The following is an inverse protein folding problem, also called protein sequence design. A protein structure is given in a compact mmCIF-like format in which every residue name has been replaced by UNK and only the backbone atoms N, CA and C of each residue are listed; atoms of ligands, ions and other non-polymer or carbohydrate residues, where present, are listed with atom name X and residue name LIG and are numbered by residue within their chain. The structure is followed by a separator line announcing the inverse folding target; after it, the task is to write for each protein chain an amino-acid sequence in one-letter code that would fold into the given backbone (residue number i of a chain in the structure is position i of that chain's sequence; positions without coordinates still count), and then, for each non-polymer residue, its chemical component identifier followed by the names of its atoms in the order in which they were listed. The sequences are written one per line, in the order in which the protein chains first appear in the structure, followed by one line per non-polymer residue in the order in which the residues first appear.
data_IF_398224525454
#
_entry.id   IF_398224525454
#
_cell.length_a   1.000
_cell.length_b   1.000
_cell.length_c   1.000
_cell.angle_alpha   90.00
_cell.angle_beta   90.00
_cell.angle_gamma   90.00
#
_symmetry.space_group_name_H-M   'P 1'
#
loop_
_entity.id
_entity.type
_entity.pdbx_description
1 polymer ?
#
# COMPACT_ATOMS: atom_id res chain seq x y z
N UNK A 1 7.98 25.35 6.85
CA UNK A 1 8.94 24.40 7.10
C UNK A 1 8.96 23.71 6.39
N UNK A 2 10.18 23.00 6.05
CA UNK A 2 11.09 21.36 4.95
C UNK A 2 10.24 20.64 6.06
N UNK A 3 9.21 20.14 4.82
CA UNK A 3 8.37 18.56 5.33
C UNK A 3 9.61 17.08 5.51
N UNK A 4 9.95 16.63 6.19
CA UNK A 4 10.55 15.39 6.78
C UNK A 4 10.38 14.45 5.32
N UNK A 5 11.75 13.96 4.60
CA UNK A 5 11.48 12.94 3.71
C UNK A 5 11.19 11.70 4.18
N UNK A 6 10.34 11.01 3.33
CA UNK A 6 10.41 9.46 3.95
C UNK A 6 10.80 8.59 4.31
N UNK A 7 10.50 7.83 5.07
CA UNK A 7 11.82 6.50 5.40
C UNK A 7 11.70 5.53 3.76
N UNK A 8 13.04 5.37 3.61
CA UNK A 8 13.07 4.68 2.17
C UNK A 8 14.31 3.80 2.11
N UNK A 9 14.09 2.53 1.91
CA UNK A 9 14.92 1.47 1.72
C UNK A 9 14.91 0.89 0.72
N UNK A 10 15.95 0.77 -0.49
CA UNK A 10 15.98 -0.17 -1.46
C UNK A 10 15.26 -2.25 -0.87
N UNK A 11 14.65 -2.23 -1.30
CA UNK A 11 14.54 -4.32 -0.97
C UNK A 11 13.59 -4.51 -0.21
N UNK A 12 13.20 -3.25 0.45
CA UNK A 12 12.22 -3.56 1.91
C UNK A 12 10.48 -3.07 1.52
N UNK A 13 9.32 -4.16 1.72
CA UNK A 13 8.62 -3.71 0.69
C UNK A 13 7.74 -2.33 1.55
N UNK A 14 6.68 -1.68 0.77
CA UNK A 14 6.32 -0.73 1.16
C UNK A 14 4.55 -0.68 1.35
N UNK A 15 3.56 -0.25 2.32
CA UNK A 15 2.52 -0.09 1.87
C UNK A 15 2.39 1.53 2.19
N UNK A 16 2.03 1.70 0.33
CA UNK A 16 1.49 3.09 -0.03
C UNK A 16 0.15 3.58 -0.53
N UNK A 17 0.25 4.30 0.14
CA UNK A 17 -1.33 5.18 0.10
C UNK A 17 -1.62 6.25 -0.53
N UNK A 18 -2.31 6.75 -1.62
CA UNK A 18 -2.66 7.61 -2.04
C UNK A 18 -4.38 8.14 -2.01
N UNK A 19 -4.83 9.47 -1.50
CA UNK A 19 -6.34 9.79 -1.19
C UNK A 19 -6.87 11.15 -2.17
N UNK A 20 -8.01 10.73 -2.98
CA UNK A 20 -8.19 11.96 -3.18
C UNK A 20 -8.78 13.20 -2.16
N UNK A 21 -8.59 14.21 -3.19
CA UNK A 21 -9.02 15.58 -2.60
C UNK A 21 -10.12 15.76 -1.74
N UNK A 22 -10.22 15.83 -0.22
CA UNK A 22 -11.47 16.00 0.14
C UNK A 22 -12.14 14.50 0.58
N UNK A 23 -11.31 13.45 0.34
CA UNK A 23 -12.03 11.97 0.04
C UNK A 23 -13.05 11.65 -0.98
N UNK A 24 -12.65 13.09 -1.84
CA UNK A 24 -14.00 13.03 -3.12
C UNK A 24 -13.10 11.84 -3.74
N UNK A 25 -14.15 11.43 -4.86
CA UNK A 25 -13.73 9.80 -6.40
C UNK A 25 -12.80 10.35 -6.52
N UNK A 26 -11.71 9.76 -6.67
CA UNK A 26 -10.48 9.55 -7.51
C UNK A 26 -10.61 8.73 -8.72
N UNK A 27 -11.44 8.00 -8.89
CA UNK A 27 -12.02 7.28 -10.51
C UNK A 27 -14.12 7.01 -10.11
N UNK A 28 -14.31 8.42 -11.01
CA UNK A 28 -15.84 8.32 -11.90
C UNK A 28 -16.18 6.62 -12.52
N UNK A 29 -15.46 6.46 -13.49
CA UNK A 29 -15.45 4.93 -13.39
C UNK A 29 -14.64 3.94 -14.01
N UNK A 30 -15.25 2.36 -14.54
CA UNK A 30 -14.01 1.75 -15.11
C UNK A 30 -13.44 2.26 -16.07
N UNK A 31 -13.12 3.31 -16.93
CA UNK A 31 -11.77 4.32 -17.77
C UNK A 31 -11.07 4.64 -16.96
N UNK A 32 -11.19 5.12 -16.10
CA UNK A 32 -10.58 5.99 -15.08
C UNK A 32 -9.52 4.93 -14.55
N UNK A 33 -9.97 3.75 -13.60
CA UNK A 33 -9.20 2.68 -13.13
C UNK A 33 -8.48 1.69 -14.01
N UNK A 34 -8.86 1.73 -15.80
CA UNK A 34 -7.97 1.23 -16.47
C UNK A 34 -7.22 2.42 -16.88
N UNK A 35 -7.35 3.31 -17.03
CA UNK A 35 -6.30 4.61 -17.12
C UNK A 35 -4.69 4.74 -15.90
N UNK A 36 -5.32 4.23 -14.84
CA UNK A 36 -4.47 4.74 -13.93
C UNK A 36 -3.77 2.82 -14.15
N UNK A 37 -4.43 2.10 -13.99
CA UNK A 37 -3.70 0.41 -14.00
C UNK A 37 -2.56 0.80 -15.03
N UNK A 38 -3.14 1.08 -16.27
CA UNK A 38 -1.75 1.32 -17.19
C UNK A 38 -0.87 2.41 -17.02
N UNK A 39 -1.01 3.20 -16.22
CA UNK A 39 -0.04 4.16 -16.14
C UNK A 39 0.77 3.63 -14.69
N UNK A 40 0.31 2.94 -14.25
CA UNK A 40 0.94 2.18 -12.97
C UNK A 40 2.02 1.18 -13.67
N UNK A 41 1.71 0.43 -14.61
CA UNK A 41 2.00 -0.52 -15.25
C UNK A 41 3.50 -0.03 -16.11
N UNK A 42 3.08 1.33 -16.91
CA UNK A 42 4.38 1.82 -17.22
C UNK A 42 5.65 2.41 -16.10
N UNK A 43 5.10 3.20 -14.98
CA UNK A 43 5.87 3.84 -13.95
C UNK A 43 6.57 2.26 -13.75
N UNK A 44 5.96 1.52 -12.96
CA UNK A 44 6.62 0.35 -12.36
C UNK A 44 7.70 -0.21 -13.52
N UNK A 45 7.61 -0.58 -15.46
CA UNK A 45 8.28 -0.62 -16.22
C UNK A 45 9.92 0.33 -15.66
N UNK A 46 9.43 1.93 -15.73
CA UNK A 46 10.51 2.91 -15.58
C UNK A 46 11.08 2.85 -14.40
N UNK A 47 10.60 2.20 -13.43
CA UNK A 47 11.47 2.32 -12.09
C UNK A 47 11.97 0.95 -11.69
N UNK A 48 11.73 -0.17 -12.55
CA UNK A 48 12.08 -1.10 -12.10
C UNK A 48 11.15 -1.82 -10.06
N UNK A 49 10.43 -0.79 -9.87
CA UNK A 49 9.46 -1.37 -8.85
C UNK A 49 8.76 -2.44 -8.90
N UNK A 50 8.44 -3.77 -7.76
CA UNK A 50 8.16 -4.60 -7.98
C UNK A 50 6.13 -4.59 -7.14
N UNK A 51 5.49 -5.04 -7.85
CA UNK A 51 4.15 -4.25 -7.51
C UNK A 51 3.66 -5.90 -6.94
N UNK A 52 3.02 -6.14 -5.71
CA UNK A 52 2.87 -7.29 -4.78
C UNK A 52 1.67 -6.96 -4.72
N UNK A 53 0.77 -6.22 -4.44
CA UNK A 53 -0.27 -6.60 -4.26
C UNK A 53 -1.38 -4.56 -4.29
N UNK A 54 -2.32 -4.64 -4.94
CA UNK A 54 -2.91 -3.38 -4.81
C UNK A 54 -4.74 -3.52 -4.62
N UNK A 55 -4.86 -2.06 -4.33
CA UNK A 55 -6.54 -2.24 -4.84
C UNK A 55 -6.51 -0.21 -4.95
N UNK A 56 -7.53 -0.47 -6.18
CA UNK A 56 -8.22 0.73 -6.28
C UNK A 56 -9.37 1.34 -6.03
N UNK A 57 -9.87 1.95 -4.75
CA UNK A 57 -11.20 2.34 -4.11
C UNK A 57 -11.38 3.46 -4.58
N UNK A 58 -12.43 4.22 -4.89
CA UNK A 58 -13.10 5.05 -5.21
C UNK A 58 -12.56 6.40 -5.32
N UNK A 59 -11.97 6.34 -3.92
CA UNK A 59 -11.51 7.88 -3.52
C UNK A 59 -9.72 7.89 -2.97
N UNK A 60 -9.23 6.59 -3.20
CA UNK A 60 -7.81 6.15 -2.96
C UNK A 60 -7.42 4.99 -3.28
N UNK A 61 -6.32 4.52 -3.62
CA UNK A 61 -5.44 3.93 -3.93
C UNK A 61 -4.40 3.44 -2.70
N UNK A 62 -4.63 1.29 -2.55
CA UNK A 62 -3.71 0.79 -2.15
C UNK A 62 -2.52 0.29 -2.93
N UNK A 63 -1.11 0.76 -2.50
CA UNK A 63 -0.36 -0.31 -3.03
C UNK A 63 1.09 -0.76 -2.08
N UNK A 64 1.07 -2.27 -2.49
CA UNK A 64 2.34 -2.87 -1.92
C UNK A 64 3.25 -2.95 -3.10
N UNK A 65 4.17 -2.23 -2.85
CA UNK A 65 5.56 -2.25 -3.40
C UNK A 65 6.97 -2.25 -3.02
N UNK A 66 7.92 -3.05 -3.59
CA UNK A 66 9.42 -3.06 -3.13
C UNK A 66 10.03 -2.72 -4.23
N UNK A 67 10.54 -1.04 -3.51
CA UNK A 67 11.96 -0.28 -5.08
C UNK A 67 13.15 -1.40 -4.74
N UNK A 68 13.61 -0.96 -5.89
CA UNK A 68 15.04 -1.49 -6.15
C UNK A 68 16.11 -0.90 -6.00
N UNK A 69 15.76 -0.09 -5.67
CA UNK A 69 16.81 1.49 -4.86
C UNK A 69 15.77 2.63 -4.31
N UNK A 70 16.75 2.98 -3.71
CA UNK A 70 16.01 4.62 -2.79
C UNK A 70 15.44 5.33 -3.79
N UNK A 71 14.30 6.09 -3.33
CA UNK A 71 13.99 7.04 -3.98
C UNK A 71 12.94 6.64 -5.14
N UNK A 72 12.88 5.04 -5.85
CA UNK A 72 12.17 4.36 -6.82
C UNK A 72 10.82 4.85 -6.23
N UNK A 73 10.17 4.36 -5.04
CA UNK A 73 8.81 4.87 -5.15
C UNK A 73 8.58 6.30 -5.34
N UNK A 74 9.29 7.18 -4.91
CA UNK A 74 8.65 8.74 -5.05
C UNK A 74 8.86 9.03 -6.51
N UNK A 75 9.80 8.33 -7.78
CA UNK A 75 9.52 8.76 -8.69
C UNK A 75 8.68 8.07 -9.44
N UNK A 76 7.98 6.76 -8.80
CA UNK A 76 6.95 5.83 -9.71
C UNK A 76 5.67 6.76 -9.08
N UNK A 77 5.62 6.95 -8.35
CA UNK A 77 4.09 7.72 -6.98
C UNK A 77 4.39 9.49 -8.09
N UNK A 78 5.05 9.83 -8.36
CA UNK A 78 5.31 11.25 -9.25
C UNK A 78 4.90 10.88 -10.73
N UNK A 79 5.46 9.86 -11.46
CA UNK A 79 4.75 9.75 -12.81
C UNK A 79 3.93 9.57 -13.04
N UNK A 80 3.15 8.46 -11.84
CA UNK A 80 1.34 8.30 -12.24
C UNK A 80 0.64 9.30 -11.89
N UNK A 81 1.14 10.37 -10.58
CA UNK A 81 0.48 11.29 -10.04
C UNK A 81 0.32 12.35 -11.71
N UNK A 82 1.28 12.72 -12.42
CA UNK A 82 1.58 13.64 -13.06
C UNK A 82 0.61 13.49 -14.50
N UNK A 83 0.67 12.48 -14.80
CA UNK A 83 -0.32 11.75 -16.10
C UNK A 83 -1.56 11.84 -15.97
N UNK A 84 -1.95 11.10 -14.73
CA UNK A 84 -3.01 10.62 -14.24
C UNK A 84 -4.40 11.89 -14.02
N UNK A 85 -3.73 12.63 -13.37
CA UNK A 85 -4.21 13.77 -12.43
C UNK A 85 -4.79 15.00 -14.34
N UNK A 86 -3.53 14.82 -14.84
CA UNK A 86 -3.72 15.67 -16.33
C UNK A 86 -5.39 14.88 -17.14
N UNK A 87 -5.38 13.88 -17.49
CA UNK A 87 -5.77 12.72 -17.72
C UNK A 87 -7.42 13.26 -17.52
N UNK A 88 -7.33 12.78 -16.06
CA UNK A 88 -8.48 12.74 -15.56
C UNK A 88 -9.03 13.74 -15.41
N UNK A 89 -8.44 15.28 -15.30
CA UNK A 89 -8.51 16.85 -15.60
C UNK A 89 -9.70 16.97 -16.62
N UNK A 90 -8.34 16.69 -17.65
CA UNK A 90 -9.61 16.89 -19.15
C UNK A 90 -10.86 16.07 -19.81
N UNK A 91 -10.52 14.72 -19.08
CA UNK A 91 -11.66 13.86 -19.54
C UNK A 91 -13.01 14.67 -18.57
N UNK A 92 -12.67 14.75 -17.64
CA UNK A 92 -14.09 15.30 -16.92
C UNK A 92 -14.29 16.59 -16.71
N UNK A 93 -13.59 17.56 -17.27
CA UNK A 93 -13.58 19.32 -17.07
C UNK A 93 -13.21 19.79 -16.04
N UNK A 94 -12.07 19.04 -15.37
CA UNK A 94 -11.92 19.46 -14.18
C UNK A 94 -10.77 20.27 -14.01
N UNK A 95 -10.56 21.10 -12.94
CA UNK A 95 -8.75 21.50 -13.04
C UNK A 95 -8.72 21.55 -11.30
N UNK A 96 -7.65 21.90 -10.91
CA UNK A 96 -6.94 21.84 -9.62
C UNK A 96 -6.14 20.51 -9.51
N UNK A 97 -6.19 20.18 -8.35
CA UNK A 97 -5.35 18.87 -7.76
C UNK A 97 -6.41 17.85 -7.43
N UNK A 98 -6.22 16.57 -7.96
CA UNK A 98 -7.13 15.46 -7.49
C UNK A 98 -6.71 14.78 -5.84
N UNK A 99 -5.68 14.85 -5.82
CA UNK A 99 -4.95 14.29 -4.66
C UNK A 99 -5.26 15.26 -3.58
N UNK A 100 -4.96 14.73 -2.13
CA UNK A 100 -5.28 15.42 -0.74
C UNK A 100 -3.30 15.88 -0.49
N UNK A 101 -2.85 14.90 -1.55
CA UNK A 101 -1.42 15.86 -0.83
C UNK A 101 -0.90 14.75 -1.71
N UNK A 102 0.61 14.55 -1.05
CA UNK A 102 1.78 13.71 -1.54
C UNK A 102 1.18 12.31 -0.73
N UNK A 103 1.33 11.01 -1.89
CA UNK A 103 1.33 9.58 -0.91
C UNK A 103 1.75 9.45 0.21
N UNK A 104 1.05 8.51 1.07
CA UNK A 104 1.39 8.08 2.44
C UNK A 104 2.27 6.72 2.10
N UNK A 105 3.39 6.59 2.65
CA UNK A 105 3.83 5.40 2.77
C UNK A 105 5.03 4.61 4.43
N UNK A 106 4.40 3.48 4.33
CA UNK A 106 5.01 2.94 5.67
C UNK A 106 6.05 1.84 5.50
N UNK A 107 7.13 1.32 5.76
CA UNK A 107 8.15 0.28 5.70
C UNK A 107 7.22 -1.17 6.10
N UNK A 108 7.19 -2.59 5.39
CA UNK A 108 6.41 -3.14 6.14
C UNK A 108 7.73 -4.64 5.86
N UNK A 109 7.49 -5.13 7.80
CA UNK A 109 8.30 -6.64 7.70
C UNK A 109 7.96 -7.26 6.64
N UNK A 110 8.79 -8.09 6.14
CA UNK A 110 8.77 -9.60 5.13
C UNK A 110 8.29 -10.53 6.05
N UNK A 111 8.92 -11.07 7.32
CA UNK A 111 8.56 -12.42 8.13
C UNK A 111 7.23 -12.22 8.40
N UNK A 112 6.43 -11.49 8.80
CA UNK A 112 5.30 -11.23 9.88
C UNK A 112 3.84 -10.35 9.24
N UNK A 113 4.40 -9.14 8.30
CA UNK A 113 3.49 -8.37 8.27
C UNK A 113 3.18 -8.21 6.43
N UNK A 114 4.18 -8.81 5.99
CA UNK A 114 3.94 -8.66 4.19
C UNK A 114 2.37 -9.34 3.74
N UNK A 115 2.00 -10.55 4.57
CA UNK A 115 1.29 -11.42 4.18
C UNK A 115 -0.01 -10.67 4.75
N UNK A 116 0.10 -9.92 6.49
CA UNK A 116 -0.98 -9.29 6.70
C UNK A 116 -1.20 -8.19 5.71
N UNK A 117 -0.17 -7.24 5.25
CA UNK A 117 -0.70 -6.13 4.12
C UNK A 117 -0.90 -6.26 3.05
N UNK A 118 -1.09 -7.77 2.43
CA UNK A 118 -2.02 -8.33 1.37
C UNK A 118 -3.01 -8.27 1.64
N UNK A 119 -3.53 -8.96 3.21
CA UNK A 119 -4.83 -9.38 3.29
C UNK A 119 -5.36 -8.03 3.52
N UNK A 120 -4.92 -7.16 4.62
CA UNK A 120 -5.16 -5.70 4.64
C UNK A 120 -5.61 -4.78 3.13
N UNK A 121 -4.76 -4.98 2.07
CA UNK A 121 -4.78 -3.88 0.84
C UNK A 121 -6.02 -4.99 0.40
N UNK A 122 -5.96 -5.96 0.30
CA UNK A 122 -7.21 -6.85 -0.71
C UNK A 122 -8.59 -7.04 0.12
N UNK A 123 -8.64 -7.11 1.08
CA UNK A 123 -10.09 -6.83 1.88
C UNK A 123 -10.54 -5.57 2.19
N UNK A 124 -10.17 -4.54 1.46
CA UNK A 124 -10.46 -3.11 1.87
C UNK A 124 -12.00 -3.07 1.37
N UNK A 125 -12.37 -3.84 -0.16
CA UNK A 125 -13.08 -3.79 -0.24
C UNK A 125 -14.53 -4.72 0.38
N UNK A 126 -14.23 -5.32 0.76
CA UNK A 126 -15.53 -5.91 2.13
C UNK A 126 -15.41 -5.11 3.21
N UNK A 127 -14.24 -4.87 3.72
CA UNK A 127 -14.49 -3.31 4.69
C UNK A 127 -15.06 -2.42 4.54
N UNK A 128 -15.22 -2.24 3.45
CA UNK A 128 -16.02 -0.89 2.94
C UNK A 128 -17.74 -1.41 2.78
N UNK A 129 -17.43 -2.45 2.81
CA UNK A 129 -18.77 -3.16 2.25
C UNK A 129 -19.29 -3.16 0.80
N UNK A 130 -18.17 -3.27 -0.01
CA UNK A 130 -18.00 -3.02 -1.97
C UNK A 130 -18.41 -4.63 -2.47
N UNK A 131 -18.13 -5.68 -1.55
CA UNK A 131 -18.66 -6.73 -1.75
C UNK A 131 -18.27 -7.80 -0.56
N UNK A 132 -18.53 -8.79 -0.86
CA UNK A 132 -18.72 -9.85 0.48
C UNK A 132 -17.48 -10.89 0.00
N UNK A 133 -17.08 -11.31 -1.51
CA UNK A 133 -15.99 -12.01 -1.70
C UNK A 133 -15.10 -10.89 -2.05
N UNK A 134 -13.63 -11.18 -1.55
CA UNK A 134 -12.74 -9.91 -2.26
C UNK A 134 -11.84 -10.57 -3.85
N UNK A 135 -12.48 -11.76 -3.97
CA UNK A 135 -12.26 -11.79 -5.28
C UNK A 135 -13.08 -11.65 -6.54
N UNK A 136 -14.28 -11.01 -6.04
CA UNK A 136 -15.15 -10.35 -7.04
C UNK A 136 -14.62 -9.00 -7.03
N UNK A 137 -13.82 -8.18 -6.37
CA UNK A 137 -13.47 -6.89 -6.32
C UNK A 137 -12.21 -7.15 -7.49
N UNK A 138 -12.68 -6.94 -8.64
CA UNK A 138 -12.22 -6.43 -10.02
C UNK A 138 -11.02 -5.32 -10.10
N UNK A 139 -10.99 -4.69 -9.50
CA UNK A 139 -10.08 -3.32 -8.97
C UNK A 139 -9.10 -3.21 -7.84
N UNK A 140 -8.32 -4.91 -7.52
CA UNK A 140 -7.65 -5.27 -7.16
C UNK A 140 -6.83 -6.60 -7.39
N UNK A 141 -5.77 -6.50 -6.63
CA UNK A 141 -4.85 -7.64 -6.85
C UNK A 141 -5.37 -9.31 -6.61
N UNK A 142 -6.36 -9.20 -5.65
CA UNK A 142 -7.01 -10.65 -4.63
C UNK A 142 -7.25 -11.88 -6.20
N UNK A 143 -7.95 -11.45 -7.34
CA UNK A 143 -8.48 -12.37 -8.42
C UNK A 143 -6.80 -12.62 -8.86
N UNK A 144 -5.98 -11.77 -8.91
CA UNK A 144 -4.35 -12.46 -9.43
C UNK A 144 -3.98 -13.12 -8.72
N UNK A 145 -3.39 -12.93 -7.58
CA UNK A 145 -3.09 -13.63 -5.94
C UNK A 145 -3.96 -14.78 -5.70
N UNK A 146 -5.16 -14.93 -6.19
CA UNK A 146 -5.67 -16.60 -6.26
C UNK A 146 -5.58 -16.82 -7.54
N UNK A 147 -4.66 -16.89 -8.50
CA UNK A 147 -4.71 -17.74 -9.48
C UNK A 147 -6.10 -17.84 -10.64
N UNK A 148 -6.89 -16.75 -10.54
CA UNK A 148 -8.36 -16.98 -11.11
C UNK A 148 -8.14 -15.43 -12.33
N UNK A 149 -6.95 -14.25 -12.45
CA UNK A 149 -6.87 -13.39 -13.47
C UNK A 149 -5.32 -13.89 -13.82
N UNK A 150 -5.50 -14.27 -15.02
CA UNK A 150 -4.06 -14.46 -15.84
C UNK A 150 -3.63 -12.76 -16.20
N UNK A 151 -2.45 -12.73 -16.76
CA UNK A 151 -1.55 -11.48 -16.84
C UNK A 151 -1.78 -10.46 -15.90
N UNK A 152 -0.67 -10.21 -14.97
CA UNK A 152 -1.26 -8.84 -14.38
C UNK A 152 0.39 -8.43 -13.88
N UNK A 153 0.35 -7.52 -14.10
CA UNK A 153 1.76 -6.53 -13.51
C UNK A 153 2.58 -6.60 -11.72
N UNK A 154 1.64 -7.84 -11.57
CA UNK A 154 2.26 -8.25 -9.91
C UNK A 154 3.47 -8.89 -10.50
N UNK A 155 4.46 -8.82 -9.72
CA UNK A 155 5.85 -9.25 -9.21
C UNK A 155 5.44 -10.04 -7.57
N UNK A 156 5.13 -11.62 -7.94
CA UNK A 156 4.85 -12.23 -6.33
C UNK A 156 6.14 -11.87 -4.95
N UNK A 157 5.29 -11.65 -3.97
CA UNK A 157 6.68 -11.55 -2.80
C UNK A 157 7.34 -12.91 -2.30
N UNK A 158 8.66 -12.59 -2.33
CA UNK A 158 9.03 -14.48 -1.22
C UNK A 158 8.41 -14.98 -0.62
N UNK A 159 7.32 -13.60 0.41
CA UNK A 159 6.69 -14.73 1.78
C UNK A 159 5.28 -15.06 1.13
N UNK A 160 4.95 -14.76 -0.30
CA UNK A 160 4.03 -14.88 -1.41
C UNK A 160 3.56 -16.52 -1.73
N UNK A 161 5.23 -16.54 -2.03
CA UNK A 161 6.26 -17.62 -2.94
C UNK A 161 5.55 -18.49 -2.02
N UNK A 162 6.39 -18.53 -1.39
CA UNK A 162 6.77 -19.80 0.12
C UNK A 162 5.37 -20.41 0.72
N UNK A 163 4.08 -19.43 0.10
CA UNK A 163 2.50 -20.30 0.53
C UNK A 163 2.61 -21.51 0.42
N UNK A 164 3.57 -22.33 -0.69
CA UNK A 164 3.22 -23.09 -1.44
C UNK A 164 4.09 -23.67 -2.72
N UNK A 165 4.78 -25.09 -3.20
CA UNK A 165 5.78 -25.19 -4.33
C UNK A 165 5.00 -24.65 -5.85
N UNK A 166 3.77 -24.94 -6.29
CA UNK A 166 3.04 -25.03 -7.51
C UNK A 166 2.09 -23.15 -7.42
N UNK A 167 1.77 -23.25 -8.05
CA UNK A 167 0.63 -22.01 -8.11
C UNK A 167 -1.02 -22.45 -7.53
N UNK A 168 -1.19 -23.49 -7.65
CA UNK A 168 -2.69 -23.74 -7.14
C UNK A 168 -2.60 -24.00 -5.65
N UNK A 169 -1.41 -24.85 -5.05
CA UNK A 169 -0.98 -24.84 -3.23
C UNK A 169 -0.86 -23.24 -3.25
N UNK A 170 -0.04 -22.11 -3.96
CA UNK A 170 0.12 -20.90 -2.76
C UNK A 170 -1.30 -20.49 -3.24
N UNK A 171 -2.41 -20.40 -3.92
CA UNK A 171 -3.74 -19.93 -4.53
C UNK A 171 -4.59 -20.26 -3.05
N UNK A 172 -4.72 -21.79 -3.00
CA UNK A 172 -5.29 -21.95 -2.07
C UNK A 172 -5.10 -22.02 -0.80
N UNK A 173 -3.53 -21.78 -0.48
CA UNK A 173 -2.94 -21.51 0.80
C UNK A 173 -3.42 -19.66 1.05
N UNK A 174 -3.15 -19.31 0.25
CA UNK A 174 -3.77 -17.56 0.02
C UNK A 174 -5.30 -17.66 0.31
N UNK A 175 -5.78 -18.38 -0.10
CA UNK A 175 -7.68 -18.04 0.54
C UNK A 175 -7.63 -18.25 1.76
N UNK A 176 -7.28 -19.58 2.01
CA UNK A 176 -7.57 -20.09 3.55
C UNK A 176 -7.02 -18.53 4.64
N UNK A 177 -6.02 -17.97 4.30
CA UNK A 177 -5.68 -16.50 4.88
C UNK A 177 -6.55 -15.81 4.57
N UNK A 178 -7.34 -15.20 3.43
CA UNK A 178 -8.00 -14.20 3.82
C UNK A 178 -9.78 -15.01 4.67
N UNK A 179 -10.06 -15.77 4.39
CA UNK A 179 -10.47 -16.17 5.07
C UNK A 179 -10.59 -16.38 6.92
N UNK A 180 -9.40 -15.97 7.18
CA UNK A 180 -9.50 -15.89 8.61
C UNK A 180 -9.32 -14.23 8.61
N UNK A 181 -10.07 -14.03 9.75
CA UNK A 181 -10.43 -12.04 10.36
C UNK A 181 -9.43 -11.30 10.76
N UNK A 182 -9.24 -10.49 10.53
CA UNK A 182 -7.89 -9.83 10.63
C UNK A 182 -8.26 -9.09 12.38
N UNK A 183 -7.55 -8.77 13.21
CA UNK A 183 -7.88 -8.64 14.32
C UNK A 183 -8.52 -6.67 13.84
N UNK A 184 -8.79 -6.51 14.76
CA UNK A 184 -9.14 -4.69 14.96
C UNK A 184 -7.84 -3.95 15.40
N UNK A 185 -6.71 -4.29 16.29
CA UNK A 185 -5.71 -4.05 16.82
C UNK A 185 -4.41 -4.11 15.84
N UNK A 186 -4.38 -5.24 14.69
CA UNK A 186 -3.97 -5.05 13.51
C UNK A 186 -4.33 -4.38 12.68
N UNK A 187 -5.60 -4.39 12.33
CA UNK A 187 -5.90 -3.10 11.49
C UNK A 187 -5.86 -1.49 11.80
N UNK A 188 -5.88 -1.39 12.75
CA UNK A 188 -5.44 -0.19 14.14
C UNK A 188 -3.97 0.17 13.90
N UNK A 189 -3.17 -0.62 13.66
CA UNK A 189 -1.63 -0.88 13.65
C UNK A 189 -1.46 -0.69 12.15
N UNK A 190 -1.47 -1.10 10.97
CA UNK A 190 -1.12 -1.14 10.08
C UNK A 190 -1.60 0.79 9.55
N UNK A 191 -2.90 1.11 9.79
CA UNK A 191 -3.33 2.68 9.40
C UNK A 191 -2.54 3.53 10.55
N UNK A 192 -2.12 3.09 11.85
CA UNK A 192 -1.08 3.75 12.43
C UNK A 192 0.36 4.33 12.24
N UNK A 193 0.62 2.92 11.56
CA UNK A 193 1.78 3.17 11.28
C UNK A 193 2.42 4.11 9.73
N UNK A 194 0.98 3.65 8.63
CA UNK A 194 1.22 3.99 7.72
C UNK A 194 0.55 5.78 7.33
N UNK A 195 -0.65 6.23 8.75
CA UNK A 195 -0.45 7.82 8.77
C UNK A 195 0.99 8.40 9.47
N UNK A 196 1.47 7.74 10.28
CA UNK A 196 2.99 8.56 11.02
C UNK A 196 4.07 8.09 10.15
N UNK A 197 3.75 7.35 8.68
CA UNK A 197 4.90 6.68 7.75
C UNK A 197 6.13 6.63 8.31
N UNK A 198 6.30 5.21 9.19
CA UNK A 198 6.96 4.62 9.76
C UNK A 198 6.91 3.13 9.67
N UNK A 199 8.01 2.33 10.45
CA UNK A 199 7.95 0.70 10.04
C UNK A 199 7.45 -0.35 10.23
N UNK A 200 6.67 -0.71 9.79
CA UNK A 200 5.18 -1.61 10.72
C UNK A 200 6.06 -3.11 10.65
N UNK A 201 6.17 -3.33 12.07
CA UNK A 201 7.32 -4.56 12.09
C UNK A 201 7.41 -4.71 13.95
N UNK A 202 8.79 -6.01 14.00
CA UNK A 202 9.19 -6.35 15.24
C UNK A 202 9.82 -5.25 15.31
N UNK A 203 10.11 -5.41 16.63
CA UNK A 203 11.26 -4.09 17.43
C UNK A 203 12.52 -4.75 16.56
N UNK A 204 13.08 -5.83 16.10
CA UNK A 204 14.21 -6.09 15.31
C UNK A 204 13.95 -5.61 14.16
N UNK A 205 12.89 -5.40 13.34
CA UNK A 205 13.06 -4.53 11.96
C UNK A 205 12.87 -3.10 12.18
N UNK A 206 12.21 -2.26 13.30
CA UNK A 206 12.52 -0.99 13.60
C UNK A 206 13.69 -0.61 13.55
N UNK A 207 14.70 -1.26 14.50
CA UNK A 207 16.00 -0.93 14.89
C UNK A 207 16.87 -1.19 14.17
N UNK A 208 16.57 -2.08 12.80
CA UNK A 208 17.56 -1.96 11.49
C UNK A 208 16.78 -1.02 10.49
N UNK A 209 15.39 -0.75 10.66
CA UNK A 209 15.72 0.53 9.94
C UNK A 209 16.14 2.06 10.04
N UNK A 210 16.33 2.44 11.71
CA UNK A 210 16.41 3.24 12.63
C UNK A 210 18.32 3.14 11.73
N UNK A 211 18.88 2.08 12.34
CA UNK A 211 20.43 2.30 12.15
C UNK A 211 20.74 2.56 10.96
N UNK A 212 20.11 1.89 9.63
CA UNK A 212 20.25 2.17 8.38
C UNK A 212 19.96 3.68 7.68
N UNK A 213 18.87 4.30 8.42
CA UNK A 213 18.54 5.25 7.81
C UNK A 213 18.48 6.14 8.57
N UNK A 214 18.89 6.09 9.96
CA UNK A 214 19.29 6.92 10.99
C UNK A 214 17.91 8.21 11.50
N UNK A 215 17.02 7.69 10.96
CA UNK A 215 15.60 8.11 11.68
C UNK A 215 14.48 7.34 12.51
N UNK A 216 14.42 7.88 13.25
CA UNK A 216 13.23 7.04 14.61
C UNK A 216 12.22 6.28 12.68
N UNK A 217 12.24 4.91 13.73
CA UNK A 217 11.19 3.99 12.57
C UNK A 217 9.41 3.48 13.74
N UNK A 218 9.52 4.16 14.48
CA UNK A 218 8.54 3.39 15.23
C UNK A 218 7.76 4.53 15.03
N UNK A 219 6.25 4.26 16.20
CA UNK A 219 5.18 5.08 16.42
C UNK A 219 5.22 6.10 17.91
N UNK A 220 4.77 6.98 17.19
CA UNK A 220 4.26 8.12 18.61
C UNK A 220 2.83 7.74 19.00
N UNK A 221 2.49 8.10 20.41
CA UNK A 221 1.87 8.23 20.99
C UNK A 221 0.90 9.22 20.25
N UNK A 222 -0.49 9.24 19.89
CA UNK A 222 -1.29 10.99 19.96
C UNK A 222 -1.10 11.90 20.94
N UNK A 223 -0.79 11.17 22.18
CA UNK A 223 -0.86 12.20 23.34
C UNK A 223 0.42 12.37 23.50
N UNK A 224 0.77 13.70 24.26
CA UNK A 224 2.26 13.97 24.68
C UNK A 224 1.90 13.32 26.10
N UNK A 225 2.98 12.20 26.62
CA UNK A 225 2.92 11.89 28.28
C UNK A 225 2.59 13.00 28.94
N UNK A 226 1.84 12.79 29.97
CA UNK A 226 1.73 13.75 31.10
C UNK A 226 3.48 13.97 31.89
N UNK A 227 3.85 14.47 32.42
CA UNK A 227 4.84 14.84 32.85
C UNK A 227 4.89 14.12 34.03
N UNK A 228 6.17 13.50 34.74
CA UNK A 228 5.58 12.35 35.66
C UNK A 228 5.72 14.40 36.77
N UNK A 229 4.87 13.75 37.48
CA UNK A 229 4.52 14.80 38.89
C UNK A 229 6.33 14.61 39.80
N UNK A 230 6.76 15.46 39.51
CA UNK A 230 7.90 15.80 40.72
C UNK A 230 7.63 15.69 41.85
N UNK A 231 6.86 14.64 42.69
CA UNK A 231 6.17 14.71 44.20
C UNK A 231 6.25 12.82 44.25
N UNK A 232 7.45 12.67 44.89
CA UNK A 232 7.37 11.90 46.15
C UNK A 232 9.15 11.83 46.36
#
# INVERSE_FOLDING_TARGET
MARLPRIDLPGIPQHIVQRGNNRLPCFLDDGDRLRYLHLLNEALHATGCQLHAYVLMDNHVHLLVTPPAAGRVGQLMQRIGRNYVALFNGRHGRTGTLWEGRYKACLVDSADYVLRCYRYIELNPVRARLTDNPAAYRWSSCPANLGQRKHSALTPHPCWLALGSDPIERSSAYRALLDEALSDELLASIRLHLQQQRALGHDAFRAMVETKTRRFAGIRPAHRPRKPSAVD
#
